data_IF_308600065742
#
_entry.id   IF_308600065742
#
_cell.length_a   1.000
_cell.length_b   1.000
_cell.length_c   1.000
_cell.angle_alpha   90.00
_cell.angle_beta   90.00
_cell.angle_gamma   90.00
#
_symmetry.space_group_name_H-M   'P 1'
#
loop_
_entity.id
_entity.type
_entity.pdbx_description
1 polymer ?
#
# COMPACT_ATOMS: atom_id res chain seq x y z
N UNK A 1 -16.47 -5.89 -3.30
CA UNK A 1 -16.45 -4.31 -3.47
C UNK A 1 -14.86 -4.53 -3.16
N UNK A 2 -13.85 -5.06 -2.72
CA UNK A 2 -12.16 -4.96 -3.24
C UNK A 2 -11.67 -5.50 -4.23
N UNK A 3 -11.83 -6.20 -4.74
CA UNK A 3 -11.56 -6.67 -6.11
C UNK A 3 -11.96 -5.39 -7.60
N UNK A 4 -13.21 -4.82 -7.05
CA UNK A 4 -13.33 -4.04 -8.12
C UNK A 4 -12.97 -2.85 -7.74
N UNK A 5 -12.37 -2.16 -6.73
CA UNK A 5 -11.57 -1.04 -6.74
C UNK A 5 -10.13 -1.51 -7.28
N UNK A 6 -9.32 -2.59 -6.72
CA UNK A 6 -8.36 -2.86 -7.32
C UNK A 6 -8.61 -2.87 -9.34
N UNK A 7 -9.43 -3.45 -9.52
CA UNK A 7 -9.73 -3.22 -11.08
C UNK A 7 -9.75 -1.92 -11.64
N UNK A 8 -10.46 -1.30 -10.70
CA UNK A 8 -10.34 0.09 -11.22
C UNK A 8 -8.77 1.20 -11.07
N UNK A 9 -7.64 0.70 -9.82
CA UNK A 9 -6.90 1.40 -9.88
C UNK A 9 -5.92 0.69 -11.07
N UNK A 10 -6.19 -0.41 -11.46
CA UNK A 10 -5.20 -1.44 -12.38
C UNK A 10 -5.69 -0.44 -13.75
N UNK A 11 -6.76 0.31 -14.25
CA UNK A 11 -7.26 0.39 -15.27
C UNK A 11 -6.82 1.87 -15.48
N UNK A 12 -6.85 2.64 -14.11
CA UNK A 12 -6.76 3.80 -14.15
C UNK A 12 -5.27 4.73 -14.08
N UNK A 13 -4.16 3.37 -13.38
CA UNK A 13 -2.98 3.66 -13.41
C UNK A 13 -1.83 3.06 -15.00
N UNK A 14 -2.37 1.94 -15.07
CA UNK A 14 -1.92 1.13 -15.82
C UNK A 14 -2.00 0.56 -17.13
N UNK A 15 -3.04 1.38 -17.50
CA UNK A 15 -3.84 1.37 -19.03
C UNK A 15 -4.25 2.73 -19.34
N UNK A 16 -3.43 3.39 -20.74
CA UNK A 16 -2.41 2.17 -21.60
C UNK A 16 -1.27 1.72 -21.18
N UNK A 17 -0.63 0.67 -21.01
CA UNK A 17 0.46 0.07 -20.32
C UNK A 17 2.02 1.68 -20.29
N UNK A 18 1.99 2.08 -18.99
CA UNK A 18 2.89 3.10 -19.29
C UNK A 18 4.39 2.52 -19.65
N UNK A 19 5.24 3.48 -19.99
CA UNK A 19 6.63 3.21 -20.61
C UNK A 19 7.05 3.49 -19.47
N UNK A 20 8.04 3.00 -18.69
CA UNK A 20 8.82 3.42 -17.29
C UNK A 20 10.07 2.52 -17.78
N UNK A 21 11.10 4.08 -17.19
CA UNK A 21 12.67 3.90 -17.03
C UNK A 21 13.26 3.55 -16.08
N UNK A 22 12.78 3.83 -15.20
CA UNK A 22 13.04 3.51 -13.54
C UNK A 22 11.68 2.87 -12.75
N UNK A 23 11.71 1.44 -12.73
CA UNK A 23 10.68 0.87 -11.58
C UNK A 23 10.60 1.60 -9.96
N UNK A 24 11.94 2.06 -9.83
CA UNK A 24 12.01 2.75 -8.62
C UNK A 24 11.28 4.37 -8.48
N UNK A 25 11.88 5.21 -9.13
CA UNK A 25 11.04 6.74 -9.87
C UNK A 25 9.61 5.98 -9.97
N UNK A 26 9.08 5.23 -10.89
CA UNK A 26 7.68 5.32 -10.96
C UNK A 26 6.42 4.57 -9.42
N UNK A 27 7.25 3.67 -9.04
CA UNK A 27 6.48 3.37 -7.64
C UNK A 27 6.71 4.08 -6.78
N UNK A 28 7.75 4.88 -6.89
CA UNK A 28 7.71 6.10 -5.76
C UNK A 28 6.72 7.38 -5.42
N UNK A 29 6.10 7.47 -7.31
CA UNK A 29 5.01 8.03 -7.56
C UNK A 29 3.19 7.85 -7.51
N UNK A 30 3.18 6.36 -7.33
CA UNK A 30 2.48 5.74 -7.37
C UNK A 30 1.17 5.99 -6.02
N UNK A 31 2.01 6.28 -4.71
CA UNK A 31 1.45 6.13 -3.53
C UNK A 31 0.42 8.12 -3.82
N UNK A 32 1.21 8.96 -4.23
CA UNK A 32 0.69 10.25 -4.80
C UNK A 32 -0.58 10.23 -5.79
N UNK A 33 -0.59 9.27 -7.03
CA UNK A 33 -1.51 9.14 -7.85
C UNK A 33 -2.51 8.14 -7.26
N UNK A 34 -1.78 7.63 -6.70
CA UNK A 34 -3.39 7.00 -5.75
C UNK A 34 -3.93 7.49 -4.46
N UNK A 35 -3.78 8.86 -4.31
CA UNK A 35 -4.37 9.71 -3.32
C UNK A 35 -5.10 11.30 -4.69
N UNK A 36 -4.71 11.05 -5.71
CA UNK A 36 -5.11 11.71 -6.48
C UNK A 36 -6.52 10.84 -6.43
N UNK A 37 -6.67 9.85 -6.93
CA UNK A 37 -7.52 9.16 -7.20
C UNK A 37 -9.10 8.99 -6.20
N UNK A 38 -8.64 9.60 -5.02
CA UNK A 38 -9.68 9.92 -3.91
C UNK A 38 -9.61 11.03 -3.65
N UNK A 39 -9.85 11.80 -4.42
CA UNK A 39 -10.46 13.39 -4.31
C UNK A 39 -12.07 12.91 -5.23
N UNK A 40 -12.03 11.89 -5.86
CA UNK A 40 -13.88 11.65 -6.19
C UNK A 40 -15.12 11.54 -4.47
N UNK A 41 -16.03 12.06 -5.24
CA UNK A 41 -17.27 11.56 -4.04
C UNK A 41 -17.24 10.39 -3.70
N UNK A 42 -17.16 9.50 -2.00
CA UNK A 42 -17.20 8.30 -1.76
C UNK A 42 -18.57 7.77 -2.24
N UNK A 43 -18.82 6.55 -2.46
CA UNK A 43 -19.50 5.74 -3.10
C UNK A 43 -21.06 5.81 -2.39
N UNK A 44 -21.36 6.32 -1.30
CA UNK A 44 -21.86 6.59 -0.01
C UNK A 44 -22.52 8.07 0.64
N UNK A 45 -21.38 8.60 1.06
CA UNK A 45 -21.36 9.68 1.48
C UNK A 45 -20.76 10.92 0.49
N UNK A 46 -21.34 11.88 0.69
CA UNK A 46 -21.62 12.92 -0.49
C UNK A 46 -20.29 14.00 0.05
N UNK A 47 -18.75 13.24 -0.19
CA UNK A 47 -17.60 13.46 0.72
C UNK A 47 -16.83 13.04 -0.21
N UNK A 48 -15.58 13.68 0.00
CA UNK A 48 -14.06 12.85 -0.96
C UNK A 48 -14.05 12.37 0.00
N UNK A 49 -13.52 10.70 -0.59
CA UNK A 49 -12.59 9.57 -0.39
C UNK A 49 -11.60 10.08 0.64
N UNK A 50 -10.93 10.90 -0.13
CA UNK A 50 -9.74 11.51 1.09
C UNK A 50 -9.71 12.39 2.13
N UNK A 51 -11.25 13.18 2.60
CA UNK A 51 -11.37 13.74 3.86
C UNK A 51 -11.59 12.41 4.71
N UNK A 52 -12.54 11.27 4.37
CA UNK A 52 -12.83 10.36 5.21
C UNK A 52 -11.63 9.66 5.63
N UNK A 53 -10.96 9.35 4.96
CA UNK A 53 -9.59 8.82 4.68
C UNK A 53 -8.24 9.38 5.94
N UNK A 54 -8.78 11.00 6.07
CA UNK A 54 -7.90 12.10 6.82
C UNK A 54 -8.32 11.94 8.26
N UNK A 55 -9.91 11.77 8.32
CA UNK A 55 -10.67 11.41 9.75
C UNK A 55 -10.08 10.40 10.02
N UNK A 56 -10.36 8.83 9.57
CA UNK A 56 -9.90 8.02 9.93
C UNK A 56 -8.06 7.95 10.36
N UNK A 57 -7.57 8.00 9.82
CA UNK A 57 -6.23 8.56 10.08
C UNK A 57 -5.65 9.04 11.79
N UNK A 58 -6.79 10.40 11.62
CA UNK A 58 -6.67 10.96 12.88
C UNK A 58 -7.29 10.09 13.44
N UNK A 59 -8.20 9.35 13.49
CA UNK A 59 -8.58 8.26 14.78
C UNK A 59 -7.77 6.94 15.28
N UNK A 60 -6.58 6.84 14.35
CA UNK A 60 -5.55 5.82 14.97
C UNK A 60 -5.14 5.80 15.95
N UNK A 61 -4.52 4.73 16.42
CA UNK A 61 -3.85 4.31 17.50
C UNK A 61 -2.25 4.88 16.89
N UNK A 62 -1.28 5.46 18.15
CA UNK A 62 0.22 5.51 17.88
C UNK A 62 0.44 3.84 17.06
N UNK A 63 1.26 4.23 15.90
CA UNK A 63 2.19 2.62 15.49
C UNK A 63 2.90 2.40 17.09
N UNK A 64 2.83 1.18 16.80
CA UNK A 64 3.80 0.68 17.77
C UNK A 64 5.41 0.76 17.74
N UNK A 65 6.03 0.92 19.25
CA UNK A 65 7.44 1.80 19.32
C UNK A 65 8.05 0.30 18.60
N UNK A 66 8.34 -0.38 18.56
CA UNK A 66 8.52 -1.86 17.49
C UNK A 66 7.95 -1.88 16.10
N UNK A 67 9.16 -1.38 15.13
CA UNK A 67 8.69 -1.91 14.00
C UNK A 67 8.25 -3.37 13.39
N UNK A 68 7.01 -3.22 12.29
CA UNK A 68 6.65 -4.91 11.93
C UNK A 68 7.79 -5.42 10.92
N UNK A 69 8.25 -6.54 11.40
CA UNK A 69 9.07 -6.98 10.66
C UNK A 69 8.48 -8.33 9.96
N UNK A 70 8.47 -7.53 8.38
CA UNK A 70 7.85 -8.54 7.24
C UNK A 70 8.72 -9.89 6.81
N UNK A 71 9.12 -10.21 8.08
CA UNK A 71 9.72 -11.69 7.68
C UNK A 71 8.71 -12.79 7.83
N UNK A 72 9.08 -14.04 6.97
CA UNK A 72 9.21 -15.30 8.14
C UNK A 72 9.90 -15.83 8.60
N UNK A 73 9.59 -15.86 9.93
CA UNK A 73 10.15 -16.94 10.32
C UNK A 73 10.46 -18.54 10.37
N UNK A 74 11.32 -19.07 10.52
CA UNK A 74 12.09 -20.35 10.24
C UNK A 74 12.42 -20.96 11.01
N UNK A 75 12.03 -21.97 11.85
CA UNK A 75 12.87 -23.15 12.66
C UNK A 75 14.13 -23.52 11.65
N UNK A 76 14.99 -23.17 12.10
CA UNK A 76 16.54 -24.29 11.47
C UNK A 76 17.34 -25.35 12.13
N UNK A 77 17.66 -25.89 12.11
CA UNK A 77 18.37 -26.96 13.26
C UNK A 77 19.96 -26.06 12.52
N UNK A 78 20.51 -25.73 13.77
CA UNK A 78 21.79 -25.56 13.28
C UNK A 78 23.04 -26.50 13.86
N UNK A 79 24.16 -26.22 13.05
CA UNK A 79 25.22 -27.33 13.46
C UNK A 79 25.77 -26.96 14.84
N UNK A 80 26.75 -27.96 14.87
CA UNK A 80 27.08 -27.41 16.10
C UNK A 80 28.23 -26.64 16.73
N UNK A 81 28.54 -25.44 15.79
CA UNK A 81 29.46 -24.56 16.00
C UNK A 81 27.85 -23.13 15.36
N UNK A 82 26.80 -23.29 15.37
CA UNK A 82 25.77 -22.39 15.42
C UNK A 82 25.57 -22.01 14.37
N UNK A 83 26.20 -22.76 13.40
CA UNK A 83 25.69 -22.25 11.65
C UNK A 83 24.61 -22.95 11.06
N UNK A 84 23.62 -21.99 10.54
CA UNK A 84 22.43 -22.47 9.69
C UNK A 84 22.78 -22.62 8.28
N UNK A 85 22.00 -23.28 7.88
CA UNK A 85 22.73 -23.39 6.20
C UNK A 85 21.37 -23.81 5.60
#
# INVERSE_FOLDING_TARGET
AVESKVGMVRRKLFVPRPSVWSLENFNAGLPDRCLELATKPHCRKDTEERGLFSEDRAALLPLPGKRFDVVTWRHMKADRYGVVT
#
